data_IF_888645636212
#
_entry.id   IF_888645636212
#
_cell.length_a   1.000
_cell.length_b   1.000
_cell.length_c   1.000
_cell.angle_alpha   90.00
_cell.angle_beta   90.00
_cell.angle_gamma   90.00
#
_symmetry.space_group_name_H-M   'P 1'
#
loop_
_entity.id
_entity.type
_entity.pdbx_description
1 polymer ?
#
# COMPACT_ATOMS: atom_id res chain seq x y z
N UNK A 1 -17.16 -17.74 1.97
CA UNK A 1 -16.74 -16.86 0.26
C UNK A 1 -15.24 -16.63 0.24
N UNK A 2 -14.16 -17.46 -0.26
CA UNK A 2 -12.61 -16.94 -0.55
C UNK A 2 -12.69 -15.94 -0.86
N UNK A 3 -11.34 -15.06 0.08
CA UNK A 3 -11.63 -13.87 0.13
C UNK A 3 -10.87 -12.55 -1.63
N UNK A 4 -10.89 -13.93 -2.34
CA UNK A 4 -10.52 -13.55 -4.09
C UNK A 4 -11.86 -13.09 -4.30
N UNK A 5 -13.36 -13.11 -4.06
CA UNK A 5 -14.38 -12.52 -4.58
C UNK A 5 -14.61 -11.15 -4.21
N UNK A 6 -13.61 -11.22 -3.04
CA UNK A 6 -13.49 -10.08 -2.06
C UNK A 6 -13.40 -8.16 -2.86
N UNK A 7 -12.46 -8.60 -4.03
CA UNK A 7 -11.67 -7.97 -5.20
C UNK A 7 -12.97 -7.53 -6.00
N UNK A 8 -13.67 -8.44 -6.33
CA UNK A 8 -14.88 -7.84 -7.22
C UNK A 8 -16.10 -7.81 -7.30
N UNK A 9 -16.56 -8.40 -5.84
CA UNK A 9 -18.12 -8.14 -5.09
C UNK A 9 -18.55 -6.77 -4.88
N UNK A 10 -17.96 -6.05 -4.47
CA UNK A 10 -18.15 -4.51 -4.66
C UNK A 10 -17.69 -3.53 -5.74
N UNK A 11 -17.35 -3.74 -6.62
CA UNK A 11 -16.85 -3.78 -7.64
C UNK A 11 -15.04 -4.04 -8.27
N UNK A 12 -14.96 -4.28 -9.41
CA UNK A 12 -13.44 -4.36 -9.50
C UNK A 12 -12.50 -3.13 -8.75
N UNK A 13 -11.10 -4.18 -8.15
CA UNK A 13 -10.26 -3.27 -7.08
C UNK A 13 -9.76 -2.01 -8.70
N UNK A 14 -9.56 -2.86 -9.78
CA UNK A 14 -9.12 -1.64 -11.19
C UNK A 14 -9.88 -0.57 -10.98
N UNK A 15 -11.20 -1.33 -11.89
CA UNK A 15 -12.17 -0.25 -11.55
C UNK A 15 -12.90 0.99 -10.54
N UNK A 16 -12.70 0.84 -9.71
CA UNK A 16 -12.82 1.13 -8.41
C UNK A 16 -11.30 2.38 -8.06
N UNK A 17 -10.28 2.17 -8.70
CA UNK A 17 -9.16 2.66 -8.65
C UNK A 17 -8.87 3.81 -9.69
N UNK A 18 -9.56 3.51 -10.83
CA UNK A 18 -9.94 4.23 -12.15
C UNK A 18 -10.65 5.32 -11.42
N UNK A 19 -11.72 4.66 -11.10
CA UNK A 19 -12.62 5.92 -10.36
C UNK A 19 -12.28 6.98 -9.59
N UNK A 20 -11.36 5.96 -8.67
CA UNK A 20 -10.84 7.41 -7.78
C UNK A 20 -10.06 8.14 -8.30
N UNK A 21 -8.87 8.00 -8.85
CA UNK A 21 -7.77 8.42 -9.44
C UNK A 21 -8.28 9.48 -10.17
N UNK A 22 -8.97 9.22 -11.14
CA UNK A 22 -10.13 10.27 -11.94
C UNK A 22 -10.39 11.39 -11.13
N UNK A 23 -11.05 10.82 -9.94
CA UNK A 23 -11.92 11.84 -9.42
C UNK A 23 -10.83 12.96 -8.91
N UNK A 24 -9.94 12.64 -7.90
CA UNK A 24 -8.85 13.30 -7.38
C UNK A 24 -7.91 13.88 -8.47
N UNK A 25 -7.93 13.86 -10.02
CA UNK A 25 -6.96 14.09 -10.82
C UNK A 25 -7.83 15.83 -11.24
N UNK A 26 -9.56 15.33 -11.37
CA UNK A 26 -10.06 16.53 -11.69
C UNK A 26 -10.36 17.07 -10.52
N UNK A 27 -9.99 17.19 -9.30
CA UNK A 27 -9.99 17.92 -7.72
C UNK A 27 -11.89 17.94 -7.89
N UNK A 28 -12.00 16.93 -7.66
CA UNK A 28 -13.57 16.92 -7.14
C UNK A 28 -13.18 16.19 -5.57
N UNK A 29 -12.58 15.55 -5.38
CA UNK A 29 -11.97 14.77 -4.09
C UNK A 29 -10.84 15.71 -3.58
N UNK A 30 -10.55 15.09 -2.40
CA UNK A 30 -9.05 15.85 -1.52
C UNK A 30 -8.91 14.98 -0.61
N UNK A 31 -7.59 14.13 -0.75
CA UNK A 31 -6.96 13.24 0.51
C UNK A 31 -6.33 14.19 1.43
N UNK A 32 -6.60 13.45 2.89
CA UNK A 32 -5.97 14.48 3.72
C UNK A 32 -4.61 14.03 3.45
N UNK A 33 -3.59 15.24 3.63
CA UNK A 33 -2.18 15.51 3.23
C UNK A 33 -1.58 14.81 4.32
N UNK A 34 -0.39 14.42 3.82
CA UNK A 34 0.51 13.56 4.88
C UNK A 34 0.91 13.69 6.11
N UNK A 35 1.11 13.35 7.49
CA UNK A 35 1.30 13.73 8.62
C UNK A 35 2.73 13.81 8.19
N UNK A 36 3.25 13.17 7.49
CA UNK A 36 5.12 12.69 7.39
C UNK A 36 5.27 13.27 6.25
N UNK A 37 5.64 14.30 5.73
CA UNK A 37 5.60 14.28 4.32
C UNK A 37 6.93 14.03 4.12
N UNK A 38 8.02 13.88 4.45
CA UNK A 38 9.36 13.51 4.34
C UNK A 38 9.73 11.88 4.22
N UNK A 39 8.46 11.60 4.99
CA UNK A 39 8.29 9.95 4.72
C UNK A 39 8.17 9.12 3.06
N UNK A 40 8.92 8.26 3.11
CA UNK A 40 9.51 7.64 1.82
C UNK A 40 7.77 6.92 0.73
N UNK A 41 6.91 6.37 1.66
CA UNK A 41 5.37 6.34 1.27
C UNK A 41 5.13 7.43 0.29
N UNK A 42 5.31 9.04 1.81
CA UNK A 42 4.50 10.13 1.27
C UNK A 42 5.14 10.64 -0.17
N UNK A 43 6.54 10.55 -0.27
CA UNK A 43 7.28 10.76 -1.09
C UNK A 43 6.95 9.91 -2.06
N UNK A 44 6.96 9.08 -2.41
CA UNK A 44 5.85 8.03 -3.15
C UNK A 44 4.80 8.39 -4.10
N UNK A 45 3.68 8.77 -2.95
CA UNK A 45 2.56 9.27 -3.31
C UNK A 45 2.36 10.39 -4.42
N UNK A 46 2.95 11.57 -3.61
CA UNK A 46 3.41 12.84 -4.21
C UNK A 46 3.97 12.71 -5.67
N UNK A 47 4.91 11.84 -5.86
CA UNK A 47 5.58 11.90 -7.00
C UNK A 47 4.64 11.18 -8.34
N UNK A 48 3.86 10.10 -7.98
CA UNK A 48 3.20 9.21 -8.53
C UNK A 48 1.80 10.50 -9.01
N UNK A 49 1.26 11.20 -8.12
CA UNK A 49 -0.14 12.24 -8.30
C UNK A 49 0.53 13.71 -9.03
N UNK A 50 2.01 13.68 -8.55
CA UNK A 50 2.74 14.81 -9.73
C UNK A 50 3.04 14.36 -11.34
N UNK A 51 3.29 13.04 -11.50
CA UNK A 51 2.89 12.38 -12.56
C UNK A 51 1.98 12.41 -13.76
N UNK A 52 0.49 11.85 -12.68
CA UNK A 52 -0.61 11.54 -13.17
C UNK A 52 -1.09 13.28 -13.54
N UNK A 53 -0.77 14.39 -12.67
CA UNK A 53 -1.47 15.74 -12.98
C UNK A 53 -0.27 16.09 -14.51
N UNK A 54 0.74 15.73 -14.71
CA UNK A 54 1.59 16.13 -15.59
C UNK A 54 1.21 15.38 -16.95
N UNK A 55 0.77 14.13 -16.73
CA UNK A 55 0.22 13.71 -17.90
C UNK A 55 -1.30 13.99 -18.12
N UNK A 56 -2.10 14.57 -17.40
CA UNK A 56 -3.36 15.49 -17.63
C UNK A 56 -3.27 16.26 -18.05
N UNK A 57 -2.28 17.16 -17.44
CA UNK A 57 -2.06 18.48 -18.28
C UNK A 57 -1.32 18.31 -19.71
N UNK A 58 -0.62 17.33 -20.19
CA UNK A 58 -0.17 17.71 -21.40
C UNK A 58 -1.42 16.85 -22.78
N UNK A 59 -2.32 16.70 -21.88
CA UNK A 59 -3.74 16.19 -22.96
C UNK A 59 -4.79 16.89 -23.14
N UNK A 60 -4.74 18.53 -22.17
CA UNK A 60 -5.63 18.96 -22.05
C UNK A 60 -6.60 18.99 -20.91
N UNK A 61 -6.35 18.14 -19.98
CA UNK A 61 -7.41 18.17 -19.38
C UNK A 61 -8.59 17.10 -19.62
N UNK A 62 -8.37 16.55 -20.95
CA UNK A 62 -9.44 15.70 -21.06
C UNK A 62 -9.35 14.04 -20.85
N UNK A 63 -10.25 14.05 -19.51
CA UNK A 63 -10.50 12.61 -19.01
C UNK A 63 -11.15 11.31 -19.72
N UNK A 64 -11.33 11.87 -20.76
CA UNK A 64 -12.05 10.72 -21.97
C UNK A 64 -11.09 10.76 -23.19
N UNK A 65 -9.84 10.57 -23.38
CA UNK A 65 -9.38 10.36 -24.55
C UNK A 65 -8.25 8.55 -24.91
N UNK A 66 -7.54 8.70 -25.94
CA UNK A 66 -6.66 7.35 -25.92
C UNK A 66 -5.56 7.69 -24.89
N UNK A 67 -4.91 8.97 -24.93
CA UNK A 67 -4.04 9.16 -24.20
C UNK A 67 -3.90 9.29 -22.69
N UNK A 68 -5.30 9.91 -21.98
CA UNK A 68 -6.27 9.29 -21.03
C UNK A 68 -5.75 7.68 -20.10
N UNK A 69 -6.11 7.16 -21.65
CA UNK A 69 -6.44 5.46 -21.18
C UNK A 69 -4.94 4.70 -21.21
N UNK A 70 -4.01 5.63 -21.98
CA UNK A 70 -2.65 4.95 -22.33
C UNK A 70 -1.28 5.30 -20.71
N UNK A 71 -1.97 6.04 -20.18
CA UNK A 71 -0.81 7.05 -19.92
C UNK A 71 -1.36 6.85 -18.28
N UNK A 72 -3.01 7.23 -17.88
CA UNK A 72 -3.07 7.78 -16.63
C UNK A 72 -3.75 5.90 -16.14
N UNK A 73 -4.66 5.32 -17.44
CA UNK A 73 -5.13 3.77 -16.52
C UNK A 73 -4.48 3.20 -16.06
N UNK A 74 -2.92 2.78 -16.60
CA UNK A 74 -2.13 1.77 -15.74
C UNK A 74 -1.40 2.84 -14.73
N UNK A 75 -1.68 4.17 -14.44
CA UNK A 75 -1.06 4.53 -13.69
C UNK A 75 -2.16 4.74 -12.02
N UNK A 76 -3.53 4.34 -12.26
CA UNK A 76 -4.64 4.32 -11.49
C UNK A 76 -4.15 3.86 -10.30
N UNK A 77 -3.94 2.33 -10.60
CA UNK A 77 -4.43 1.25 -9.47
C UNK A 77 -2.72 1.74 -8.63
N UNK A 78 -2.02 1.51 -8.92
CA UNK A 78 -0.52 2.25 -8.25
C UNK A 78 -1.06 3.17 -7.82
N UNK A 79 -1.18 4.46 -7.62
CA UNK A 79 -1.07 5.68 -7.23
C UNK A 79 -2.34 5.40 -5.89
N UNK A 80 -3.33 4.86 -6.19
CA UNK A 80 -4.32 5.01 -4.94
C UNK A 80 -3.73 3.79 -3.95
N UNK A 81 -3.24 2.75 -4.42
CA UNK A 81 -2.28 2.10 -3.98
C UNK A 81 -1.14 2.23 -2.94
N UNK A 82 -0.48 3.65 -3.17
CA UNK A 82 0.71 4.73 -2.32
C UNK A 82 -0.23 5.17 -1.48
N UNK A 83 -0.94 5.73 -2.44
CA UNK A 83 -2.19 6.88 -1.26
C UNK A 83 -2.59 5.95 0.38
N UNK A 84 -2.86 4.92 -0.43
CA UNK A 84 -3.87 3.64 0.70
C UNK A 84 -2.82 2.76 1.50
N UNK A 85 -1.22 2.97 1.51
CA UNK A 85 -0.13 2.53 2.05
C UNK A 85 0.43 3.55 3.11
N UNK A 86 0.09 4.44 2.52
CA UNK A 86 0.86 6.41 3.60
C UNK A 86 -0.23 6.26 4.48
N UNK A 87 -1.75 6.04 4.41
CA UNK A 87 -2.82 6.48 4.91
C UNK A 87 -3.21 5.16 6.01
N UNK A 88 -2.41 3.90 5.71
CA UNK A 88 -2.77 2.95 6.17
C UNK A 88 -1.34 3.16 8.00
N UNK A 89 -0.28 3.33 6.90
CA UNK A 89 1.28 3.50 7.96
C UNK A 89 0.80 4.54 8.84
N UNK A 90 0.17 5.71 8.29
CA UNK A 90 0.16 6.83 9.39
C UNK A 90 -1.08 6.51 10.40
N UNK A 91 -2.16 5.85 10.32
CA UNK A 91 -3.44 5.36 11.09
C UNK A 91 -2.71 4.48 12.36
N UNK A 92 -1.74 3.67 11.57
CA UNK A 92 -1.46 2.33 12.34
C UNK A 92 -0.51 3.36 13.40
N UNK A 93 0.54 4.62 13.15
CA UNK A 93 1.50 5.25 14.05
C UNK A 93 0.75 6.11 15.29
N UNK A 94 -0.39 6.25 14.67
CA UNK A 94 -1.11 7.26 15.59
C UNK A 94 -1.65 6.66 16.27
N UNK A 95 -2.54 5.62 16.01
CA UNK A 95 -2.97 4.33 17.05
C UNK A 95 -2.19 4.03 18.58
N UNK A 96 -0.99 3.68 17.33
CA UNK A 96 0.43 3.69 18.54
C UNK A 96 0.37 1.55 18.61
N UNK A 97 0.25 1.31 16.76
CA UNK A 97 1.05 0.03 17.02
C UNK A 97 2.35 0.42 16.63
N UNK A 98 2.75 -1.63 17.53
CA UNK A 98 4.22 -1.58 17.71
C UNK A 98 5.05 -1.50 16.57
N UNK A 99 6.15 -0.82 16.34
CA UNK A 99 6.96 -0.19 15.93
C UNK A 99 7.52 -1.51 14.99
N UNK A 100 7.86 -2.24 14.91
CA UNK A 100 8.31 -3.48 14.60
C UNK A 100 6.91 -4.09 13.47
N UNK A 101 6.47 -4.03 13.80
CA UNK A 101 5.43 -4.61 12.49
C UNK A 101 5.18 -2.89 11.79
N UNK A 102 5.14 -2.04 12.01
CA UNK A 102 5.00 -0.76 11.22
C UNK A 102 6.57 -0.33 10.69
N UNK A 103 7.83 -1.16 10.99
CA UNK A 103 9.20 -1.27 10.19
C UNK A 103 8.42 -2.60 8.90
N UNK A 104 7.86 -3.75 9.35
CA UNK A 104 7.66 -5.11 8.29
C UNK A 104 6.96 -4.23 7.30
N UNK A 105 5.80 -3.38 7.83
CA UNK A 105 4.58 -3.25 7.08
C UNK A 105 5.48 -2.08 5.96
N UNK A 106 6.00 -1.49 6.16
CA UNK A 106 6.90 0.03 5.25
C UNK A 106 8.01 -0.58 4.63
N UNK A 107 9.23 -1.88 5.03
CA UNK A 107 9.60 -2.09 4.18
C UNK A 107 9.27 -2.97 3.22
N UNK A 108 8.49 -4.08 3.20
CA UNK A 108 7.05 -4.66 2.44
C UNK A 108 6.75 -4.12 1.09
N UNK A 109 5.72 -2.43 1.53
CA UNK A 109 5.63 -1.60 0.39
C UNK A 109 7.13 -0.83 -0.11
N UNK A 110 7.80 -0.97 0.62
CA UNK A 110 8.92 -0.20 -0.45
C UNK A 110 9.18 -1.25 -1.55
N UNK A 111 9.57 -2.56 -1.10
CA UNK A 111 9.68 -3.68 -1.93
C UNK A 111 8.98 -4.12 -2.96
N UNK A 112 7.90 -3.83 -2.91
CA UNK A 112 6.34 -3.96 -3.91
C UNK A 112 6.43 -2.84 -5.06
N UNK A 113 7.69 -1.75 -4.70
CA UNK A 113 7.92 -1.04 -6.22
C UNK A 113 9.29 -0.38 -5.61
N UNK A 114 9.99 -1.44 -6.06
CA UNK A 114 11.57 -1.27 -5.47
C UNK A 114 12.33 -0.54 -6.67
N UNK A 115 11.73 0.11 -7.33
CA UNK A 115 12.24 0.57 -9.02
C UNK A 115 12.26 2.06 -8.86
N UNK A 116 10.94 2.41 -8.41
CA UNK A 116 10.79 3.89 -8.08
C UNK A 116 11.54 4.15 -6.58
N UNK A 117 11.92 3.85 -5.71
CA UNK A 117 12.52 4.01 -4.29
C UNK A 117 14.01 4.05 -4.50
N UNK A 118 14.66 3.26 -5.77
CA UNK A 118 15.84 2.70 -5.86
C UNK A 118 16.05 4.19 -6.88
N UNK A 119 15.38 4.61 -7.93
CA UNK A 119 15.78 6.05 -9.00
C UNK A 119 15.34 7.36 -8.64
N UNK A 120 14.01 7.54 -7.23
CA UNK A 120 13.69 8.17 -6.86
C UNK A 120 13.57 8.75 -5.65
N UNK A 121 13.88 7.15 -4.79
CA UNK A 121 13.46 7.18 -3.09
C UNK A 121 14.88 7.56 -2.65
N UNK A 122 15.99 7.37 -3.25
CA UNK A 122 17.71 7.16 -2.69
C UNK A 122 18.23 5.86 -1.95
N UNK A 123 16.96 4.83 -1.94
CA UNK A 123 16.81 4.06 -1.08
C UNK A 123 17.44 2.92 -2.74
N UNK A 124 18.82 2.63 -2.02
CA UNK A 124 19.57 1.20 -3.16
C UNK A 124 18.45 0.20 -2.85
N UNK A 125 18.47 -0.91 -3.75
CA UNK A 125 17.92 -2.26 -3.60
C UNK A 125 18.44 -3.05 -2.57
N UNK A 126 19.67 -3.02 -2.19
CA UNK A 126 20.47 -3.78 -1.41
C UNK A 126 20.11 -3.10 0.18
N UNK A 127 19.66 -1.93 0.56
CA UNK A 127 19.37 -1.51 1.53
C UNK A 127 17.76 -2.03 1.72
N UNK A 128 16.72 -1.57 0.33
CA UNK A 128 15.68 -2.29 0.81
C UNK A 128 15.29 -3.47 0.94
N UNK A 129 16.28 -4.63 0.71
CA UNK A 129 16.22 -5.80 1.43
C UNK A 129 17.17 -5.74 2.56
N UNK A 130 17.91 -5.13 3.53
CA UNK A 130 18.54 -4.92 4.27
C UNK A 130 17.61 -4.62 5.37
N UNK A 131 16.42 -3.66 5.16
CA UNK A 131 15.45 -3.07 5.79
C UNK A 131 14.26 -3.76 6.18
N UNK A 132 13.83 -4.90 5.03
CA UNK A 132 13.13 -5.56 5.28
C UNK A 132 13.55 -7.26 6.09
N UNK A 133 14.73 -7.45 5.98
CA UNK A 133 15.46 -8.44 6.50
C UNK A 133 15.95 -8.45 7.84
N UNK A 134 16.16 -6.80 8.81
CA UNK A 134 16.17 -6.13 9.68
C UNK A 134 14.45 -6.48 10.51
N UNK A 135 13.40 -5.59 9.81
CA UNK A 135 12.31 -5.72 10.70
C UNK A 135 11.48 -7.34 10.65
N UNK A 136 11.76 -8.44 9.82
CA UNK A 136 11.30 -9.77 9.96
C UNK A 136 12.09 -10.44 11.41
N UNK A 137 13.71 -10.27 11.29
CA UNK A 137 14.44 -10.59 12.44
C UNK A 137 14.08 -9.93 13.80
N UNK A 138 13.41 -8.82 13.63
CA UNK A 138 12.84 -8.25 15.46
C UNK A 138 11.74 -8.40 14.93
N UNK A 139 10.89 -9.13 14.47
CA UNK A 139 9.65 -9.10 15.04
C UNK A 139 9.36 -10.97 14.93
N UNK A 140 10.20 -11.58 14.20
CA UNK A 140 10.08 -12.55 14.56
C UNK A 140 10.16 -13.84 16.09
N UNK A 141 10.87 -13.25 17.11
CA UNK A 141 10.76 -13.53 17.75
C UNK A 141 9.29 -12.98 19.05
N UNK A 142 8.76 -12.39 18.88
CA UNK A 142 7.02 -11.67 19.25
C UNK A 142 5.87 -12.36 18.16
N UNK A 143 6.67 -12.53 17.41
CA UNK A 143 5.45 -13.30 15.46
C UNK A 143 4.28 -14.21 17.04
N UNK A 144 4.81 -15.38 17.64
CA UNK A 144 3.57 -16.32 18.39
C UNK A 144 2.73 -15.60 19.12
N UNK A 145 3.28 -14.66 20.56
CA UNK A 145 2.44 -13.82 20.91
C UNK A 145 2.02 -12.55 20.16
N UNK A 146 1.91 -12.10 18.90
CA UNK A 146 0.96 -11.34 18.45
C UNK A 146 -0.10 -12.12 17.58
N UNK A 147 0.21 -13.19 17.34
CA UNK A 147 -0.81 -14.18 17.19
C UNK A 147 -1.57 -14.54 17.55
N UNK A 148 -1.07 -14.95 19.11
CA UNK A 148 -2.58 -15.32 19.68
C UNK A 148 -2.74 -14.17 20.51
N UNK A 149 -2.37 -12.74 20.43
CA UNK A 149 -3.29 -11.40 21.05
C UNK A 149 -3.98 -11.24 20.02
N UNK A 150 -4.32 -11.62 18.77
CA UNK A 150 -5.04 -11.23 17.94
C UNK A 150 -6.44 -12.00 18.08
N UNK A 151 -6.25 -13.03 18.98
CA UNK A 151 -7.64 -13.40 19.71
C UNK A 151 -8.34 -14.36 18.19
N UNK A 152 -7.55 -14.48 17.16
CA UNK A 152 -8.11 -15.27 16.03
C UNK A 152 -8.49 -17.00 15.70
N UNK A 153 -7.54 -17.45 16.88
CA UNK A 153 -7.40 -18.85 17.43
C UNK A 153 -8.78 -19.84 17.37
N UNK A 154 -10.10 -19.42 18.14
CA UNK A 154 -11.08 -20.06 17.84
C UNK A 154 -12.18 -19.84 16.90
N UNK A 155 -11.24 -18.72 15.77
CA UNK A 155 -12.59 -18.84 14.81
C UNK A 155 -11.75 -19.60 13.74
N UNK A 156 -10.62 -20.07 14.09
CA UNK A 156 -9.61 -21.10 12.76
C UNK A 156 -9.97 -22.36 12.89
N UNK A 157 -10.65 -23.30 11.56
CA UNK A 157 -10.76 -24.47 11.46
C UNK A 157 -9.64 -25.10 11.02
N UNK A 158 -7.98 -24.42 10.77
CA UNK A 158 -7.14 -24.85 10.35
C UNK A 158 -6.49 -25.92 11.33
N UNK A 159 -6.27 -27.52 11.46
CA UNK A 159 -6.06 -28.20 12.02
C UNK A 159 -4.31 -28.19 12.66
N UNK A 160 -4.08 -27.00 11.85
CA UNK A 160 -2.00 -26.95 12.05
C UNK A 160 -2.52 -25.57 13.15
N UNK A 161 -3.28 -25.12 13.56
CA UNK A 161 -3.88 -24.21 14.66
C UNK A 161 -3.45 -24.22 15.78
N UNK A 162 -3.69 -25.72 16.40
CA UNK A 162 -3.69 -26.21 17.17
C UNK A 162 -3.12 -27.57 17.49
N UNK A 163 -2.05 -28.16 18.42
CA UNK A 163 -1.62 -29.01 18.74
C UNK A 163 -2.85 -30.27 19.15
N UNK A 164 -3.94 -29.89 18.97
CA UNK A 164 -4.95 -30.82 19.51
C UNK A 164 -5.53 -31.11 18.20
N UNK A 165 -5.27 -30.37 17.26
CA UNK A 165 -5.55 -30.77 15.53
C UNK A 165 -4.51 -31.57 14.70
N UNK A 166 -3.77 -31.68 15.71
CA UNK A 166 -2.22 -32.37 14.94
C UNK A 166 -2.76 -34.09 14.36
N UNK A 167 -3.29 -34.95 15.67
CA UNK A 167 -3.40 -36.23 15.55
C UNK A 167 -4.57 -36.44 14.89
#
# INVERSE_FOLDING_TARGET
MEFRAVGTAEGDIRVLAIRLASELLIGRYQIPPPASPNSALAQHEAALMTEAQKHLLLIGGMHRSEEFNRNILPLSLPLIQAIGHRMALEAAKEVGIDSKLIDLYESGVILDDSAWYTEQGGISRLAQKEMEAQAADALLPEMEKLLYDMGAAPYSNAPMASEKGWN
#
